data_IF_227888972266
#
_entry.id   IF_227888972266
#
_cell.length_a   1.000
_cell.length_b   1.000
_cell.length_c   1.000
_cell.angle_alpha   90.00
_cell.angle_beta   90.00
_cell.angle_gamma   90.00
#
_symmetry.space_group_name_H-M   'P 1'
#
loop_
_entity.id
_entity.type
_entity.pdbx_description
1 polymer ?
#
# COMPACT_ATOMS: atom_id res chain seq x y z
N UNK A 1 -2.46 27.33 -15.35
CA UNK A 1 -2.27 26.99 -14.08
C UNK A 1 -2.75 25.69 -13.77
N UNK A 2 -1.32 24.69 -13.06
CA UNK A 2 -2.32 22.96 -13.41
C UNK A 2 -3.23 23.06 -12.15
N UNK A 3 -4.80 22.76 -12.51
CA UNK A 3 -5.67 22.17 -11.71
C UNK A 3 -4.95 21.48 -10.61
N UNK A 4 -4.66 21.33 -9.14
CA UNK A 4 -4.46 20.73 -8.69
C UNK A 4 -5.50 20.20 -7.76
N UNK A 5 -6.61 18.89 -8.61
CA UNK A 5 -7.63 18.44 -7.17
C UNK A 5 -7.15 18.56 -6.35
N UNK A 6 -7.96 19.29 -5.49
CA UNK A 6 -7.21 19.07 -3.43
C UNK A 6 -8.04 17.66 -3.47
N UNK A 7 -7.15 16.64 -2.61
CA UNK A 7 -7.76 15.39 -2.41
C UNK A 7 -7.86 15.52 -0.39
N UNK A 8 -9.16 15.32 -0.21
CA UNK A 8 -8.95 15.77 1.32
C UNK A 8 -9.05 14.13 2.22
N UNK A 9 -7.85 14.67 2.73
CA UNK A 9 -7.71 13.25 4.07
C UNK A 9 -8.81 13.27 5.10
N UNK A 10 -9.87 12.29 5.21
CA UNK A 10 -10.37 11.93 6.07
C UNK A 10 -10.50 11.02 7.35
N UNK A 11 -8.98 10.47 7.02
CA UNK A 11 -8.77 9.22 8.05
C UNK A 11 -7.76 8.58 7.87
N UNK A 12 -6.60 8.91 8.39
CA UNK A 12 -5.37 7.52 8.87
C UNK A 12 -5.39 6.46 9.84
N UNK A 13 -5.20 5.62 9.43
CA UNK A 13 -5.08 4.41 9.91
C UNK A 13 -3.50 3.43 9.85
N UNK A 14 -3.48 3.09 10.68
CA UNK A 14 -2.40 1.55 10.96
C UNK A 14 -2.97 0.54 10.56
N UNK A 15 -2.77 -0.54 9.84
CA UNK A 15 -3.18 -1.75 9.87
C UNK A 15 -2.04 -2.87 10.04
N UNK A 16 -2.31 -3.57 10.49
CA UNK A 16 -0.82 -4.70 11.39
C UNK A 16 -1.83 -6.21 10.79
N UNK A 17 -0.82 -6.94 10.47
CA UNK A 17 -1.35 -8.62 10.52
C UNK A 17 -2.26 -8.79 11.69
N UNK A 18 -3.02 -9.95 12.09
CA UNK A 18 -3.53 -9.95 13.22
C UNK A 18 -2.57 -10.74 14.21
N UNK A 19 -2.80 -9.86 15.42
CA UNK A 19 -1.66 -10.29 16.70
C UNK A 19 -1.52 -11.54 16.72
N UNK A 20 -0.21 -11.69 17.24
CA UNK A 20 0.38 -12.97 17.35
C UNK A 20 0.18 -14.05 16.24
N UNK A 21 -0.34 -13.65 14.94
CA UNK A 21 -0.27 -14.53 14.10
C UNK A 21 1.27 -15.30 12.97
N UNK A 22 2.26 -13.89 13.35
CA UNK A 22 3.30 -14.41 12.73
C UNK A 22 4.43 -14.72 13.92
N UNK A 23 4.78 -13.72 15.10
CA UNK A 23 6.16 -13.18 15.22
C UNK A 23 7.04 -12.55 14.77
N UNK A 24 8.22 -12.02 15.28
CA UNK A 24 8.83 -11.34 14.58
C UNK A 24 9.75 -12.23 13.63
N UNK A 25 9.91 -11.46 12.51
CA UNK A 25 10.57 -12.11 11.29
C UNK A 25 12.14 -11.39 10.42
N UNK A 26 12.81 -11.82 10.65
CA UNK A 26 13.86 -11.11 9.88
C UNK A 26 14.33 -12.00 8.29
N UNK A 27 14.11 -10.99 7.04
CA UNK A 27 14.74 -11.61 5.93
C UNK A 27 15.96 -10.85 5.40
N UNK A 28 17.18 -11.75 4.72
CA UNK A 28 18.50 -10.95 4.09
C UNK A 28 17.51 -10.75 3.10
N UNK A 29 18.56 -9.58 2.18
CA UNK A 29 17.91 -9.22 0.90
C UNK A 29 19.25 -10.34 0.06
N UNK A 30 17.99 -10.34 -1.28
CA UNK A 30 18.79 -10.89 -1.96
C UNK A 30 19.63 -10.52 -2.77
N UNK A 31 20.32 -10.70 -3.45
CA UNK A 31 21.75 -9.99 -4.47
C UNK A 31 20.78 -8.88 -5.61
N UNK A 32 19.60 -9.83 -5.89
CA UNK A 32 18.41 -8.56 -6.48
C UNK A 32 17.94 -7.72 -6.25
N UNK A 33 17.77 -7.67 -4.84
CA UNK A 33 17.12 -6.65 -3.83
C UNK A 33 18.02 -5.65 -3.61
N UNK A 34 19.84 -5.74 -3.94
CA UNK A 34 20.68 -4.75 -3.21
C UNK A 34 20.52 -4.22 -4.81
N UNK A 35 20.30 -3.35 -5.73
CA UNK A 35 20.13 -2.95 -6.93
C UNK A 35 18.72 -1.85 -6.98
N UNK A 36 18.36 -2.09 -5.73
CA UNK A 36 17.06 -1.48 -5.17
C UNK A 36 16.84 -0.83 -3.92
N UNK A 37 17.96 -0.46 -3.32
CA UNK A 37 18.26 0.24 -2.72
C UNK A 37 18.26 1.49 -2.58
N UNK A 38 17.82 2.27 -1.69
CA UNK A 38 17.55 3.77 -1.68
C UNK A 38 19.26 4.37 -2.21
N UNK A 39 19.40 5.42 -2.85
CA UNK A 39 17.80 6.44 -2.81
C UNK A 39 17.28 6.49 -4.37
N UNK A 40 17.13 4.91 -4.55
CA UNK A 40 16.01 4.47 -5.80
C UNK A 40 14.76 4.77 -5.36
N UNK A 41 13.86 5.24 -6.50
CA UNK A 41 12.32 5.48 -6.47
C UNK A 41 11.62 4.66 -5.87
N UNK A 42 10.38 5.00 -5.41
CA UNK A 42 9.76 3.93 -4.91
C UNK A 42 8.79 3.69 -5.79
N UNK A 43 8.45 2.04 -6.28
CA UNK A 43 7.21 2.52 -7.14
C UNK A 43 5.83 2.35 -6.51
N UNK A 44 5.43 3.26 -7.82
CA UNK A 44 4.03 4.08 -7.72
C UNK A 44 2.86 3.28 -8.69
N UNK A 45 1.69 2.89 -8.15
CA UNK A 45 0.61 2.17 -8.88
C UNK A 45 -0.86 3.01 -8.36
N UNK A 46 -1.52 3.07 -9.44
CA UNK A 46 -3.27 3.32 -9.43
C UNK A 46 -4.01 2.50 -9.61
N UNK A 47 -5.05 1.82 -8.85
CA UNK A 47 -6.10 1.12 -8.95
C UNK A 47 -7.66 1.59 -9.29
N UNK A 48 -7.97 1.99 -10.52
CA UNK A 48 -9.61 3.12 -10.40
C UNK A 48 -10.10 1.47 -11.02
N UNK A 49 -11.70 1.58 -9.76
CA UNK A 49 -12.89 1.15 -10.04
C UNK A 49 -14.11 2.14 -9.92
N UNK A 50 -15.29 1.54 -10.65
CA UNK A 50 -16.10 2.44 -10.60
C UNK A 50 -17.22 2.22 -9.20
N UNK A 51 -17.46 2.88 -8.83
CA UNK A 51 -17.94 2.82 -7.41
C UNK A 51 -19.72 3.68 -7.43
N UNK A 52 -20.66 2.70 -7.18
CA UNK A 52 -21.96 4.42 -7.50
C UNK A 52 -22.59 4.78 -6.43
N UNK A 53 -22.12 4.58 -4.83
CA UNK A 53 -22.86 4.93 -4.19
C UNK A 53 -22.27 6.38 -3.01
N UNK A 54 -22.64 6.87 -1.99
CA UNK A 54 -22.11 7.55 -1.17
C UNK A 54 -20.98 7.43 -0.22
N UNK A 55 -20.74 8.75 0.14
CA UNK A 55 -19.12 8.47 1.02
C UNK A 55 -19.57 8.13 2.36
N UNK A 56 -21.11 8.28 2.78
CA UNK A 56 -21.40 7.46 3.73
C UNK A 56 -21.60 6.35 3.60
N UNK A 57 -22.20 5.50 2.64
CA UNK A 57 -21.84 4.06 2.71
C UNK A 57 -20.63 3.39 2.41
N UNK A 58 -19.76 4.36 1.78
CA UNK A 58 -18.60 3.73 2.09
C UNK A 58 -17.50 3.77 3.32
N UNK A 59 -17.82 4.73 3.79
CA UNK A 59 -17.31 5.09 5.19
C UNK A 59 -17.69 4.14 6.17
N UNK A 60 -18.79 3.55 5.99
CA UNK A 60 -19.53 2.70 6.82
C UNK A 60 -19.53 0.94 7.38
N UNK A 61 -19.55 0.93 5.29
CA UNK A 61 -19.31 -0.81 5.20
C UNK A 61 -18.28 -0.99 4.62
N UNK A 62 -17.71 -0.16 3.79
CA UNK A 62 -16.82 -1.04 2.68
C UNK A 62 -15.64 -0.27 3.29
N UNK A 63 -15.15 0.36 3.92
CA UNK A 63 -13.81 0.86 4.71
C UNK A 63 -13.34 0.11 5.97
N UNK A 64 -14.75 -0.03 6.32
CA UNK A 64 -14.43 -1.22 7.69
C UNK A 64 -13.81 -2.44 7.42
N UNK A 65 -14.23 -3.38 6.34
CA UNK A 65 -14.58 -4.66 5.22
C UNK A 65 -12.72 -4.32 4.95
N UNK A 66 -11.78 -3.36 3.96
CA UNK A 66 -11.20 -2.92 3.51
C UNK A 66 -10.08 -2.77 4.41
N UNK A 67 -10.31 -2.62 5.50
CA UNK A 67 -9.01 -2.31 6.69
C UNK A 67 -8.97 -4.02 7.40
N UNK A 68 -10.35 -4.78 7.55
CA UNK A 68 -9.99 -6.22 7.98
C UNK A 68 -9.21 -6.77 7.21
N UNK A 69 -9.86 -7.14 5.59
CA UNK A 69 -9.22 -7.67 4.74
C UNK A 69 -8.02 -7.78 4.51
N UNK A 70 -7.47 -6.11 4.53
CA UNK A 70 -6.13 -5.96 4.32
C UNK A 70 -5.58 -6.39 5.35
N UNK A 71 -5.73 -6.02 6.85
CA UNK A 71 -5.33 -7.16 8.09
C UNK A 71 -4.63 -8.66 7.82
N UNK A 72 -5.79 -9.33 7.18
CA UNK A 72 -5.70 -10.68 6.90
C UNK A 72 -4.56 -11.17 5.87
N UNK A 73 -4.87 -10.10 4.73
CA UNK A 73 -3.95 -10.14 3.41
C UNK A 73 -2.81 -10.25 4.06
N UNK A 74 -2.39 -9.35 4.89
CA UNK A 74 -0.85 -8.45 5.21
C UNK A 74 0.09 -10.18 6.22
N UNK A 75 -1.15 -11.02 6.56
CA UNK A 75 -0.52 -12.01 7.31
C UNK A 75 0.48 -13.01 6.22
N UNK A 76 -0.30 -13.08 5.10
CA UNK A 76 0.52 -13.66 3.77
C UNK A 76 1.79 -13.05 3.39
N UNK A 77 1.73 -11.37 3.13
CA UNK A 77 2.44 -11.04 3.05
C UNK A 77 3.49 -9.73 3.96
N UNK A 78 3.33 -10.49 4.98
CA UNK A 78 4.04 -9.59 6.05
C UNK A 78 5.18 -8.96 5.94
N UNK A 79 6.12 -9.10 4.80
CA UNK A 79 7.11 -8.07 5.02
C UNK A 79 6.85 -7.35 4.43
N UNK A 80 5.92 -6.47 3.83
CA UNK A 80 5.41 -5.29 3.55
C UNK A 80 4.93 -4.86 4.46
N UNK A 81 4.32 -5.23 5.50
CA UNK A 81 4.51 -4.34 6.91
C UNK A 81 5.50 -4.10 7.98
N UNK A 82 6.74 -4.00 7.51
CA UNK A 82 8.00 -4.54 8.05
C UNK A 82 8.53 -3.30 7.45
N UNK A 83 9.87 -3.04 7.89
CA UNK A 83 10.73 -2.23 7.18
C UNK A 83 12.08 -2.64 6.54
N UNK A 84 12.63 -1.69 5.99
CA UNK A 84 14.21 -2.04 5.00
C UNK A 84 14.55 -1.25 6.73
N UNK A 85 16.03 -1.80 7.15
CA UNK A 85 16.77 -1.62 8.46
C UNK A 85 18.16 -1.14 8.11
N UNK A 86 18.89 -0.77 8.54
CA UNK A 86 19.97 -0.81 8.09
C UNK A 86 20.43 0.01 9.21
N UNK A 87 21.41 -0.55 9.99
CA UNK A 87 22.06 0.01 11.27
C UNK A 87 23.89 -0.14 11.23
N UNK A 88 24.79 0.21 12.27
CA UNK A 88 26.30 0.49 12.11
C UNK A 88 26.67 -1.04 12.62
N UNK A 89 25.35 -1.85 13.05
CA UNK A 89 25.76 -3.09 14.38
C UNK A 89 25.35 -4.01 13.20
N UNK A 90 24.66 -3.89 11.75
CA UNK A 90 24.50 -4.83 10.80
C UNK A 90 25.56 -4.71 9.65
N UNK A 91 26.16 -5.81 9.32
CA UNK A 91 26.92 -5.33 8.08
C UNK A 91 26.14 -5.20 6.62
N UNK A 92 25.25 -5.78 6.30
CA UNK A 92 23.94 -5.05 4.99
C UNK A 92 22.73 -5.04 5.47
N UNK A 93 21.98 -4.02 5.48
CA UNK A 93 20.59 -4.09 4.97
C UNK A 93 19.51 -4.88 5.56
N UNK A 94 18.72 -5.52 5.91
CA UNK A 94 17.61 -6.46 6.19
C UNK A 94 16.51 -6.04 6.24
N UNK A 95 15.66 -7.06 5.87
CA UNK A 95 13.68 -6.48 6.08
C UNK A 95 13.71 -6.98 7.75
N UNK A 96 13.10 -6.16 8.25
CA UNK A 96 12.84 -6.29 9.56
C UNK A 96 11.03 -6.04 9.92
N UNK A 97 10.48 -7.39 10.32
CA UNK A 97 9.09 -7.56 10.93
C UNK A 97 9.10 -7.77 12.14
N UNK A 98 8.47 -6.73 13.40
CA UNK A 98 8.00 -7.33 14.33
C UNK A 98 6.76 -7.25 14.77
N UNK A 99 6.36 -7.97 15.39
CA UNK A 99 4.92 -8.19 15.80
C UNK A 99 4.03 -7.28 16.08
N UNK A 100 3.32 -6.34 15.22
CA UNK A 100 2.58 -5.35 15.51
C UNK A 100 2.83 -4.16 14.27
N UNK A 101 4.08 -4.51 13.70
CA UNK A 101 4.10 -3.66 12.72
C UNK A 101 3.27 -3.67 11.72
N UNK A 102 2.96 -2.14 11.09
CA UNK A 102 2.01 -2.23 10.15
C UNK A 102 2.02 -1.18 9.52
N UNK A 103 1.14 -1.32 7.88
CA UNK A 103 1.19 -0.56 6.90
C UNK A 103 0.21 0.59 7.08
N UNK A 104 0.79 2.03 6.69
CA UNK A 104 -0.22 3.24 6.24
C UNK A 104 -1.30 3.02 5.44
N UNK A 105 -2.73 3.22 5.76
CA UNK A 105 -3.63 2.85 4.68
C UNK A 105 -4.75 4.79 5.03
N UNK A 106 -4.87 5.54 4.29
CA UNK A 106 -5.06 6.69 4.24
C UNK A 106 -6.33 7.00 3.70
N UNK A 107 -7.68 7.18 4.21
CA UNK A 107 -9.21 7.17 3.23
C UNK A 107 -9.40 8.65 2.94
N UNK A 108 -9.47 9.51 1.95
CA UNK A 108 -9.39 10.79 1.70
C UNK A 108 -10.98 10.72 0.29
N UNK A 109 -11.11 11.96 0.14
CA UNK A 109 -12.35 12.03 -0.82
C UNK A 109 -11.85 13.40 -1.84
N UNK A 110 -12.01 13.11 -2.86
CA UNK A 110 -12.03 14.33 -3.87
C UNK A 110 -13.28 14.58 -4.76
N UNK A 111 -12.89 15.69 -5.63
CA UNK A 111 -14.37 16.15 -6.24
C UNK A 111 -13.52 16.17 -7.38
N UNK A 112 -12.60 15.44 -8.14
CA UNK A 112 -11.91 15.82 -9.16
C UNK A 112 -13.00 14.65 -10.23
N UNK A 113 -12.23 14.91 -11.74
CA UNK A 113 -13.06 13.59 -12.73
C UNK A 113 -12.73 12.38 -12.83
N UNK A 114 -13.34 11.93 -12.10
CA UNK A 114 -13.10 10.15 -11.78
C UNK A 114 -13.12 9.84 -13.38
N UNK A 115 -14.18 10.11 -14.25
CA UNK A 115 -13.63 9.57 -16.14
C UNK A 115 -12.85 9.94 -16.43
N UNK A 116 -12.18 11.29 -16.20
CA UNK A 116 -10.60 11.50 -16.78
C UNK A 116 -9.82 11.21 -16.11
N UNK A 117 -9.52 10.95 -14.95
CA UNK A 117 -8.18 9.91 -14.57
C UNK A 117 -8.50 8.58 -14.84
N UNK A 118 -9.19 8.45 -15.06
CA UNK A 118 -9.36 6.99 -14.86
C UNK A 118 -9.80 6.41 -16.83
N UNK A 119 -9.60 7.36 -17.52
CA UNK A 119 -10.32 7.31 -18.83
C UNK A 119 -8.67 6.71 -19.78
N UNK A 120 -8.99 6.67 -21.07
CA UNK A 120 -7.61 5.88 -22.18
C UNK A 120 -7.50 6.88 -22.90
N UNK A 121 -6.99 7.95 -22.13
CA UNK A 121 -6.31 9.39 -23.13
C UNK A 121 -4.99 9.92 -22.37
N UNK A 122 -4.66 10.72 -22.99
CA UNK A 122 -3.40 11.73 -22.48
C UNK A 122 -3.70 12.53 -21.10
N UNK A 123 -3.47 12.39 -20.55
CA UNK A 123 -3.85 12.80 -18.94
C UNK A 123 -2.06 13.55 -18.30
N UNK A 124 -2.20 14.64 -17.49
CA UNK A 124 -1.17 15.55 -16.52
C UNK A 124 -0.87 14.44 -15.54
N UNK A 125 -0.20 14.27 -15.51
CA UNK A 125 0.77 13.11 -14.81
C UNK A 125 0.46 13.91 -13.09
N UNK A 126 0.79 15.55 -13.39
CA UNK A 126 0.54 16.23 -11.80
C UNK A 126 -0.96 15.92 -11.12
N UNK A 127 -1.45 15.54 -12.06
CA UNK A 127 -3.16 15.31 -11.54
C UNK A 127 -3.39 13.88 -10.73
N UNK A 128 -2.21 12.84 -10.24
CA UNK A 128 -2.38 11.98 -10.23
C UNK A 128 -1.50 12.03 -8.53
N UNK A 129 -0.65 12.61 -8.58
CA UNK A 129 0.56 12.80 -6.92
C UNK A 129 -0.49 12.86 -5.84
N UNK A 130 -1.28 13.54 -5.79
CA UNK A 130 -2.67 13.43 -4.98
C UNK A 130 -3.08 12.31 -4.73
N UNK A 131 -3.26 11.01 -5.36
CA UNK A 131 -3.66 10.24 -5.25
C UNK A 131 -3.24 8.73 -4.65
N UNK A 132 -1.87 9.24 -4.43
CA UNK A 132 -0.72 8.18 -3.70
C UNK A 132 -0.09 8.63 -2.72
N UNK A 133 -0.13 7.67 -1.60
CA UNK A 133 1.06 8.48 -0.20
C UNK A 133 1.95 8.18 -0.56
N UNK A 134 2.42 8.83 0.48
CA UNK A 134 4.02 9.07 0.64
C UNK A 134 4.62 8.18 1.65
N UNK A 135 5.73 7.49 1.45
CA UNK A 135 6.42 6.52 2.32
C UNK A 135 7.39 7.62 2.92
N UNK A 136 7.17 7.89 4.24
CA UNK A 136 7.99 8.41 5.08
C UNK A 136 9.08 7.75 5.95
N UNK A 137 10.49 7.83 5.82
CA UNK A 137 11.49 7.02 6.85
C UNK A 137 10.81 7.18 8.10
N UNK A 138 11.07 6.33 9.28
CA UNK A 138 10.21 6.31 10.46
C UNK A 138 11.56 6.87 11.49
N UNK A 139 12.75 6.79 11.13
CA UNK A 139 14.09 6.97 11.31
C UNK A 139 14.94 7.04 10.29
N UNK A 140 15.49 8.23 10.73
CA UNK A 140 16.60 8.75 9.85
C UNK A 140 17.51 9.53 10.91
N UNK A 141 18.45 8.40 11.87
CA UNK A 141 19.24 8.70 12.63
C UNK A 141 20.43 8.49 11.62
N UNK A 142 21.36 9.37 11.20
CA UNK A 142 22.65 9.01 10.92
C UNK A 142 23.34 8.18 11.75
N UNK A 143 23.87 6.95 11.39
CA UNK A 143 24.21 5.89 10.25
C UNK A 143 22.87 5.04 10.27
N UNK A 144 22.05 5.14 11.09
CA UNK A 144 20.58 4.04 11.13
C UNK A 144 18.87 4.78 10.40
N UNK A 145 18.74 3.90 9.79
CA UNK A 145 17.36 4.42 9.03
C UNK A 145 16.45 2.84 9.13
N UNK A 146 15.38 3.15 9.32
CA UNK A 146 13.91 2.72 9.27
C UNK A 146 13.18 3.19 7.91
N UNK A 147 12.80 2.20 7.49
CA UNK A 147 11.99 2.98 6.00
C UNK A 147 10.58 1.81 5.86
N UNK A 148 9.55 2.12 6.04
CA UNK A 148 8.61 1.25 5.78
C UNK A 148 8.36 1.07 4.14
N UNK A 149 8.21 -0.25 4.22
CA UNK A 149 7.80 -1.12 2.60
C UNK A 149 6.75 -0.21 1.52
N UNK A 150 6.12 0.05 2.57
CA UNK A 150 4.30 -0.07 1.92
C UNK A 150 3.73 1.03 2.58
N UNK A 151 2.83 1.46 1.97
CA UNK A 151 1.68 2.75 2.02
C UNK A 151 0.75 3.06 1.36
N UNK A 152 -0.42 2.70 1.47
CA UNK A 152 -1.99 2.65 0.40
C UNK A 152 -2.57 3.59 0.97
N UNK A 153 -3.28 4.64 -0.22
CA UNK A 153 -4.57 5.34 0.01
C UNK A 153 -5.79 5.15 -1.07
N UNK A 154 -7.13 5.18 -0.03
CA UNK A 154 -8.10 5.11 -0.76
C UNK A 154 -8.59 6.25 -1.30
N UNK A 155 -8.97 6.60 -2.27
CA UNK A 155 -9.05 7.99 -2.57
C UNK A 155 -11.16 8.17 -3.29
N UNK A 156 -11.84 8.30 -2.43
CA UNK A 156 -13.38 8.54 -3.10
C UNK A 156 -13.57 9.63 -3.65
N UNK A 157 -14.29 9.40 -4.66
CA UNK A 157 -14.52 10.33 -6.11
C UNK A 157 -16.60 9.48 -5.96
N UNK A 158 -17.33 10.50 -4.96
CA UNK A 158 -18.54 10.06 -4.43
C UNK A 158 -19.16 9.80 -5.69
N UNK A 159 -20.25 8.62 -5.60
CA UNK A 159 -21.04 8.45 -6.84
C UNK A 159 -20.24 8.28 -8.22
N UNK A 160 -19.09 8.29 -8.62
CA UNK A 160 -18.71 8.16 -9.43
C UNK A 160 -17.63 6.86 -9.29
N UNK A 161 -16.15 6.70 -8.40
CA UNK A 161 -15.43 5.89 -8.20
C UNK A 161 -14.35 5.58 -6.95
N UNK A 162 -13.59 4.92 -6.95
CA UNK A 162 -12.73 5.07 -6.33
C UNK A 162 -11.25 4.58 -7.02
N UNK A 163 -10.03 5.52 -6.53
CA UNK A 163 -8.96 5.23 -6.25
C UNK A 163 -8.23 4.51 -5.42
N UNK A 164 -7.76 2.99 -5.83
CA UNK A 164 -6.23 3.13 -4.26
C UNK A 164 -5.30 3.16 -5.09
N UNK A 165 -4.47 4.00 -4.68
CA UNK A 165 -3.11 4.76 -5.10
C UNK A 165 -2.10 3.70 -3.49
N UNK A 166 -0.91 3.17 -4.57
CA UNK A 166 -0.03 2.46 -3.92
C UNK A 166 1.28 2.85 -3.99
N UNK A 167 2.06 3.28 -2.82
CA UNK A 167 3.70 3.49 -3.15
C UNK A 167 4.40 2.46 -2.28
N UNK A 168 5.30 1.79 -2.98
CA UNK A 168 5.69 0.75 -2.42
C UNK A 168 7.40 0.99 -2.36
N UNK A 169 8.61 0.51 -1.62
CA UNK A 169 9.83 0.43 -1.61
C UNK A 169 10.31 -0.86 -2.96
N UNK A 170 11.17 -0.51 -3.83
CA UNK A 170 10.59 -1.56 -4.73
C UNK A 170 12.04 -2.38 -4.61
N UNK A 171 12.71 -2.95 -3.50
CA UNK A 171 13.53 -3.31 -2.94
C UNK A 171 12.45 -4.21 -2.26
N UNK A 172 11.08 -3.97 -2.09
CA UNK A 172 10.66 -5.06 -1.35
C UNK A 172 9.32 -6.08 -2.81
N UNK A 173 9.28 -5.48 -3.39
CA UNK A 173 8.22 -5.70 -4.40
C UNK A 173 8.37 -5.23 -5.77
N UNK A 174 8.38 -6.21 -6.74
CA UNK A 174 8.10 -5.82 -8.27
C UNK A 174 7.04 -5.38 -8.62
N UNK A 175 6.83 -5.44 -10.20
CA UNK A 175 5.18 -5.05 -10.36
C UNK A 175 4.30 -6.25 -10.47
N UNK A 176 5.27 -7.60 -10.49
CA UNK A 176 4.34 -8.73 -10.35
C UNK A 176 3.52 -9.13 -9.40
N UNK A 177 4.68 -9.00 -7.99
CA UNK A 177 4.12 -8.53 -6.70
C UNK A 177 2.74 -7.80 -5.96
N UNK A 178 3.28 -6.64 -6.36
CA UNK A 178 2.11 -5.61 -6.33
C UNK A 178 0.96 -6.56 -7.11
N UNK A 179 0.84 -7.14 -7.96
CA UNK A 179 -0.54 -7.12 -9.05
C UNK A 179 -0.96 -8.37 -8.08
N UNK A 180 -0.48 -8.94 -7.76
CA UNK A 180 -0.52 -10.51 -6.83
C UNK A 180 -1.01 -9.88 -5.05
N UNK A 181 -0.75 -9.15 -4.67
CA UNK A 181 -1.09 -8.38 -3.40
C UNK A 181 -2.27 -8.35 -3.30
N UNK A 182 -2.13 -6.84 -4.61
CA UNK A 182 -3.59 -6.27 -4.97
C UNK A 182 -4.94 -7.34 -4.97
N UNK A 183 -4.63 -8.13 -6.21
CA UNK A 183 -5.22 -9.54 -6.25
C UNK A 183 -5.83 -10.18 -5.12
N UNK A 184 -5.04 -11.32 -4.23
CA UNK A 184 -5.15 -11.54 -2.82
C UNK A 184 -5.81 -10.53 -2.10
N UNK A 185 -5.57 -8.88 -1.98
CA UNK A 185 -6.35 -8.37 -1.00
C UNK A 185 -8.02 -8.05 -1.43
N UNK A 186 -8.14 -8.13 -2.60
CA UNK A 186 -9.52 -8.10 -3.54
C UNK A 186 -10.02 -9.69 -3.22
N UNK A 187 -9.71 -10.58 -3.05
CA UNK A 187 -10.54 -11.89 -3.03
C UNK A 187 -10.76 -12.01 -1.73
N UNK A 188 -10.18 -11.37 -0.97
CA UNK A 188 -10.15 -11.55 0.89
C UNK A 188 -10.93 -10.67 1.16
N UNK A 189 -11.30 -9.07 0.67
CA UNK A 189 -12.45 -8.34 0.35
C UNK A 189 -13.68 -8.89 -0.05
N UNK A 190 -13.45 -9.68 -1.12
CA UNK A 190 -15.34 -10.16 -1.22
C UNK A 190 -15.51 -11.52 -0.95
N UNK A 191 -14.53 -12.33 -0.44
CA UNK A 191 -15.13 -13.46 0.42
C UNK A 191 -15.14 -13.74 1.43
N UNK A 192 -14.57 -12.33 2.57
CA UNK A 192 -14.64 -12.48 3.73
C UNK A 192 -14.13 -13.76 4.52
N UNK A 193 -13.07 -14.62 3.71
CA UNK A 193 -12.35 -15.78 4.18
C UNK A 193 -10.96 -15.43 4.07
N UNK A 194 -10.11 -15.63 4.99
CA UNK A 194 -8.75 -16.02 4.95
C UNK A 194 -8.02 -17.08 4.32
N UNK A 195 -8.53 -17.30 2.94
CA UNK A 195 -8.36 -18.19 2.21
C UNK A 195 -7.62 -17.49 0.85
N UNK A 196 -6.71 -17.52 1.03
CA UNK A 196 -5.65 -17.35 -0.18
C UNK A 196 -6.23 -18.47 -1.26
N UNK A 197 -6.86 -18.57 -2.60
CA UNK A 197 -6.53 -19.35 -3.96
C UNK A 197 -5.18 -20.44 -3.79
N UNK A 198 -4.74 -21.75 -3.06
CA UNK A 198 -3.62 -22.13 -3.89
C UNK A 198 -3.02 -22.40 -4.82
N UNK A 199 -3.97 -22.02 -6.04
CA UNK A 199 -3.42 -22.10 -7.37
C UNK A 199 -2.57 -20.37 -7.88
N UNK A 200 -2.52 -19.39 -6.38
CA UNK A 200 -1.64 -18.57 -6.89
C UNK A 200 -0.21 -18.38 -6.60
N UNK A 201 0.35 -19.99 -5.96
CA UNK A 201 1.71 -20.58 -6.22
C UNK A 201 2.64 -20.08 -7.27
N UNK A 202 3.53 -18.63 -6.98
CA UNK A 202 4.31 -19.02 -8.13
C UNK A 202 4.99 -19.71 -8.65
N UNK A 203 5.18 -20.03 -9.69
CA UNK A 203 6.42 -21.18 -10.21
C UNK A 203 7.58 -20.70 -9.68
#
# INVERSE_FOLDING_TARGET
>A
MAHTNPVKVLEHCKISPPPGSLGNKILPLTFFDIFWLPPYPHVKALFFSEYSYSMHHFKNTIFPNLKHSLSLTLRHFYPLSGHLVWSQELSEPEFCYIDGDSVSLTLAESDGDFHHLSGNHARDVNQFHCLVPTLTPSSMVDPEFSIPLLALQVTVFPNSGICIGVTASHVALDARTLVHFMKAWASVSESGVDSLPLDSAIP
#
